data_IF_635321990545
#
_entry.id   IF_635321990545
#
_cell.length_a   1.000
_cell.length_b   1.000
_cell.length_c   1.000
_cell.angle_alpha   90.00
_cell.angle_beta   90.00
_cell.angle_gamma   90.00
#
_symmetry.space_group_name_H-M   'P 1'
#
loop_
_entity.id
_entity.type
_entity.pdbx_description
1 polymer ?
#
# COMPACT_ATOMS: atom_id res chain seq x y z
N UNK A 1 7.85 7.61 -2.87
CA UNK A 1 8.52 6.80 -4.73
C UNK A 1 9.93 6.87 -3.89
N UNK A 2 10.51 5.44 -3.11
CA UNK A 2 11.52 4.91 -2.68
C UNK A 2 12.66 4.32 -3.66
N UNK A 3 12.14 4.68 -5.24
CA UNK A 3 13.37 4.16 -6.21
C UNK A 3 14.72 4.57 -6.22
N UNK A 4 14.87 5.32 -4.99
CA UNK A 4 16.62 5.52 -5.19
C UNK A 4 17.45 5.38 -3.53
N UNK A 5 16.53 4.10 -2.68
CA UNK A 5 17.56 3.89 -1.95
C UNK A 5 18.31 3.12 -2.21
N UNK A 6 19.92 3.28 -1.96
CA UNK A 6 21.13 2.34 -1.60
C UNK A 6 21.06 1.64 -0.84
N UNK A 7 21.67 0.15 -1.68
CA UNK A 7 21.57 -0.74 -0.38
C UNK A 7 22.10 -0.69 0.72
N UNK A 8 23.02 0.30 1.26
CA UNK A 8 23.61 1.04 2.81
C UNK A 8 22.56 1.48 3.08
N UNK A 9 22.08 2.65 2.66
CA UNK A 9 20.90 3.44 2.90
C UNK A 9 19.68 2.38 3.41
N UNK A 10 19.15 1.38 3.07
CA UNK A 10 18.62 0.31 3.46
C UNK A 10 19.05 -0.46 4.34
N UNK A 11 20.32 -0.72 4.63
CA UNK A 11 20.74 -0.95 6.13
C UNK A 11 21.05 -0.79 7.00
N UNK A 12 21.02 0.62 6.82
CA UNK A 12 20.67 1.88 7.91
C UNK A 12 19.50 1.78 8.38
N UNK A 13 18.37 1.87 7.54
CA UNK A 13 17.10 2.22 7.77
C UNK A 13 16.59 0.20 8.31
N UNK A 14 17.22 -0.40 8.37
CA UNK A 14 17.04 -1.78 8.99
C UNK A 14 17.32 -1.61 10.08
N UNK A 15 18.94 -1.26 10.42
CA UNK A 15 19.21 -1.06 11.89
C UNK A 15 18.47 -0.07 13.01
N UNK A 16 18.16 1.27 12.14
CA UNK A 16 17.19 1.71 13.02
C UNK A 16 16.29 0.55 13.01
N UNK A 17 14.88 0.53 12.77
CA UNK A 17 14.22 -0.34 12.73
C UNK A 17 14.29 -0.81 13.90
N UNK A 18 15.24 -1.96 14.41
CA UNK A 18 15.87 -3.30 15.20
C UNK A 18 16.03 -2.43 16.53
N UNK A 19 16.48 -1.44 16.32
CA UNK A 19 16.81 -0.26 17.11
C UNK A 19 15.83 0.27 18.27
N UNK A 20 15.48 0.39 17.08
CA UNK A 20 13.55 0.80 17.42
C UNK A 20 12.60 -0.17 18.66
N UNK A 21 12.77 -1.02 18.24
CA UNK A 21 11.73 -2.56 18.60
C UNK A 21 11.70 -2.22 19.72
N UNK A 22 12.42 -2.30 20.96
CA UNK A 22 11.92 -2.13 22.31
C UNK A 22 11.47 -1.24 22.32
N UNK A 23 11.58 -0.40 22.63
CA UNK A 23 10.61 1.15 22.88
C UNK A 23 9.41 1.16 22.50
N UNK A 24 9.20 1.06 20.77
CA UNK A 24 8.19 0.13 20.21
C UNK A 24 7.11 -0.63 20.95
N UNK A 25 7.75 -1.97 21.37
CA UNK A 25 6.91 -2.19 21.76
C UNK A 25 6.29 -2.23 23.47
N UNK A 26 7.41 -1.19 24.41
CA UNK A 26 7.08 -0.44 25.56
C UNK A 26 6.18 0.45 25.04
N UNK A 27 6.02 1.44 23.93
CA UNK A 27 5.13 2.40 23.65
C UNK A 27 3.71 1.84 23.70
N UNK A 28 3.15 0.51 22.95
CA UNK A 28 2.59 -0.34 22.56
C UNK A 28 2.22 -0.73 23.80
N UNK A 29 2.49 -1.37 24.74
CA UNK A 29 2.23 -2.03 26.58
C UNK A 29 1.24 -0.49 26.73
N UNK A 30 1.94 0.26 26.96
CA UNK A 30 1.71 1.43 27.43
C UNK A 30 0.28 2.27 27.35
N UNK A 31 0.22 2.33 25.34
CA UNK A 31 -0.69 2.67 24.96
C UNK A 31 -2.19 1.48 25.65
N UNK A 32 -1.88 0.56 25.41
CA UNK A 32 -2.62 -0.40 25.80
C UNK A 32 -2.77 -0.36 26.60
N UNK A 33 -2.22 -0.35 27.92
CA UNK A 33 -2.70 0.04 29.66
C UNK A 33 -3.46 1.06 29.60
N UNK A 34 -3.24 2.38 29.11
CA UNK A 34 -3.87 3.55 29.40
C UNK A 34 -5.49 3.51 28.76
N UNK A 35 -5.47 2.85 27.80
CA UNK A 35 -6.96 3.08 26.79
C UNK A 35 -7.66 1.63 27.23
N UNK A 36 -7.03 1.26 27.92
CA UNK A 36 -7.76 -0.18 29.02
C UNK A 36 -7.87 -1.32 27.70
N UNK A 37 -6.83 -1.46 26.90
CA UNK A 37 -6.42 -2.65 25.82
C UNK A 37 -6.17 -3.76 26.13
N UNK A 38 -6.19 -4.66 25.84
CA UNK A 38 -5.73 -6.10 26.31
C UNK A 38 -4.20 -6.56 26.28
N UNK A 39 -3.35 -5.69 27.06
CA UNK A 39 -1.81 -5.85 27.30
C UNK A 39 -1.94 -7.48 28.48
N UNK A 40 -2.53 -7.83 29.00
CA UNK A 40 -2.90 -8.88 29.87
C UNK A 40 -2.56 -9.88 28.78
N UNK A 41 -3.19 -10.46 28.13
CA UNK A 41 -3.59 -11.38 27.02
C UNK A 41 -2.21 -11.21 25.50
N UNK A 42 -1.41 -10.27 25.25
CA UNK A 42 -0.40 -9.62 24.38
C UNK A 42 0.74 -11.15 24.29
N UNK A 43 0.48 -12.59 24.13
CA UNK A 43 1.36 -13.50 24.31
C UNK A 43 2.35 -13.69 23.00
N UNK A 44 2.24 -12.58 22.29
CA UNK A 44 2.68 -12.79 20.22
C UNK A 44 2.41 -14.43 19.94
N UNK A 45 0.86 -14.79 19.91
CA UNK A 45 0.41 -15.80 19.27
C UNK A 45 -0.87 -15.24 18.40
N UNK A 46 -0.80 -16.21 17.18
CA UNK A 46 -1.67 -15.64 16.50
C UNK A 46 -2.78 -15.51 16.86
N UNK A 47 -4.05 -16.09 18.19
CA UNK A 47 -4.75 -15.47 19.12
C UNK A 47 -5.01 -14.19 19.44
N UNK A 48 -3.75 -13.87 19.85
CA UNK A 48 -3.87 -12.55 20.55
C UNK A 48 -4.14 -11.56 19.74
N UNK A 49 -3.64 -11.88 18.22
CA UNK A 49 -3.84 -10.79 17.16
C UNK A 49 -5.89 -10.44 17.08
N UNK A 50 -6.24 -11.40 17.38
CA UNK A 50 -8.41 -11.33 17.59
C UNK A 50 -8.09 -10.38 18.47
N UNK A 51 -7.94 -10.34 19.98
CA UNK A 51 -7.93 -9.11 20.58
C UNK A 51 -7.20 -7.98 20.13
N UNK A 52 -5.92 -8.04 19.83
CA UNK A 52 -5.36 -6.72 19.51
C UNK A 52 -6.21 -5.91 18.46
N UNK A 53 -6.89 -6.64 17.18
CA UNK A 53 -7.20 -5.71 15.94
C UNK A 53 -8.46 -4.80 16.43
N UNK A 54 -9.76 -5.18 17.13
CA UNK A 54 -10.38 -4.69 17.61
C UNK A 54 -10.43 -3.33 18.39
N UNK A 55 -9.66 -3.73 19.48
CA UNK A 55 -8.26 -2.39 20.33
C UNK A 55 -8.49 -1.62 19.28
N UNK A 56 -7.02 -1.83 18.21
CA UNK A 56 -6.65 -0.86 18.09
C UNK A 56 -7.29 -0.22 16.87
N UNK A 57 -8.45 -0.46 16.13
CA UNK A 57 -9.15 -0.08 14.81
C UNK A 57 -9.84 0.93 15.86
N UNK A 58 -10.28 0.40 17.58
CA UNK A 58 -11.22 1.67 18.02
C UNK A 58 -10.47 2.65 18.47
N UNK A 59 -9.05 2.40 18.98
CA UNK A 59 -8.70 3.66 19.22
C UNK A 59 -7.45 4.43 18.47
N UNK A 60 -7.71 3.69 17.19
CA UNK A 60 -7.52 4.74 15.85
C UNK A 60 -8.40 5.50 15.58
N UNK A 61 -9.80 4.90 15.96
CA UNK A 61 -11.59 5.64 15.48
C UNK A 61 -11.30 6.91 16.70
N UNK A 62 -10.93 6.68 17.68
CA UNK A 62 -10.42 7.62 19.07
C UNK A 62 -9.63 8.69 18.70
N UNK A 63 -8.98 8.60 17.51
CA UNK A 63 -7.94 9.46 17.42
C UNK A 63 -6.48 9.47 17.83
N UNK A 64 -6.44 8.28 18.66
CA UNK A 64 -5.27 7.51 19.07
C UNK A 64 -4.65 8.11 20.50
N UNK A 65 -6.09 8.34 21.26
CA UNK A 65 -5.41 9.04 22.95
C UNK A 65 -4.68 8.24 23.50
N UNK A 66 -3.78 9.63 23.94
CA UNK A 66 -2.20 9.57 24.36
C UNK A 66 -0.99 9.24 23.96
N UNK A 67 -1.40 9.14 21.97
CA UNK A 67 -0.43 9.59 21.03
C UNK A 67 0.14 10.90 21.27
N UNK A 68 1.77 11.52 21.50
CA UNK A 68 1.68 13.26 21.40
C UNK A 68 1.53 13.78 19.99
N UNK A 69 1.28 14.53 19.27
CA UNK A 69 1.06 15.66 18.45
C UNK A 69 2.03 15.40 17.75
N UNK A 70 3.33 15.95 18.23
CA UNK A 70 4.30 15.41 17.45
C UNK A 70 5.17 14.03 17.25
N UNK A 71 4.65 13.56 17.38
CA UNK A 71 4.70 11.40 17.28
C UNK A 71 5.15 11.96 15.66
N UNK A 72 5.86 11.06 15.51
CA UNK A 72 6.56 10.53 14.06
C UNK A 72 6.70 9.19 13.96
N UNK A 73 6.31 8.67 13.37
CA UNK A 73 6.61 7.04 12.47
C UNK A 73 7.96 7.14 11.65
N UNK A 74 8.80 5.91 11.81
CA UNK A 74 10.36 5.47 11.32
C UNK A 74 9.71 6.04 9.69
N UNK A 75 8.59 5.78 8.98
CA UNK A 75 8.52 5.70 7.93
C UNK A 75 8.49 7.60 7.10
N UNK A 76 8.46 7.92 8.10
CA UNK A 76 7.83 9.85 7.74
C UNK A 76 8.92 10.67 7.16
N UNK A 77 8.88 11.29 6.16
CA UNK A 77 7.48 11.25 5.07
C UNK A 77 7.60 9.93 4.64
N UNK A 78 6.32 9.27 4.53
CA UNK A 78 6.46 7.94 3.73
C UNK A 78 6.23 8.80 2.29
N UNK A 79 5.73 6.92 1.12
CA UNK A 79 6.41 7.21 -0.46
C UNK A 79 5.09 7.50 -0.70
N UNK A 80 3.86 7.92 -0.18
CA UNK A 80 2.56 8.17 -1.03
C UNK A 80 2.60 9.89 -0.92
N UNK A 81 3.37 10.66 -0.47
CA UNK A 81 2.94 12.11 -0.48
C UNK A 81 2.72 12.33 1.06
N UNK A 82 2.70 13.68 1.73
CA UNK A 82 2.35 14.84 0.90
C UNK A 82 2.63 15.83 1.52
N UNK A 83 3.41 16.43 1.16
CA UNK A 83 3.50 18.09 1.48
C UNK A 83 4.77 18.55 2.14
N UNK A 84 5.58 19.30 1.61
CA UNK A 84 6.82 19.89 2.84
C UNK A 84 6.78 20.18 4.03
N UNK A 85 7.66 19.59 4.83
CA UNK A 85 7.49 19.67 6.13
C UNK A 85 7.05 21.12 7.17
N UNK A 86 6.33 21.86 6.45
CA UNK A 86 5.78 22.78 7.23
C UNK A 86 5.05 22.52 8.28
N UNK A 87 5.05 23.49 9.49
CA UNK A 87 4.06 23.79 10.56
C UNK A 87 2.30 23.46 9.82
N UNK A 88 2.35 24.19 9.18
CA UNK A 88 0.98 24.08 8.61
C UNK A 88 0.48 22.48 7.80
N UNK A 89 1.63 21.84 7.24
CA UNK A 89 1.03 20.53 6.95
C UNK A 89 1.29 19.63 7.94
N UNK A 90 2.54 19.36 8.77
CA UNK A 90 1.90 19.22 10.37
C UNK A 90 1.25 19.48 10.88
N UNK A 91 0.43 20.00 10.98
CA UNK A 91 -1.36 20.33 11.92
C UNK A 91 -2.16 19.71 11.21
N UNK A 92 -2.15 19.58 9.63
CA UNK A 92 -2.66 18.86 9.05
C UNK A 92 -3.48 17.43 8.99
N UNK A 93 -1.84 17.13 9.39
CA UNK A 93 -1.68 15.57 8.69
C UNK A 93 -1.21 15.16 10.47
N UNK A 94 -1.69 15.61 11.46
CA UNK A 94 -1.22 15.55 12.76
C UNK A 94 -2.03 13.74 13.20
N UNK A 95 -3.60 14.38 12.97
CA UNK A 95 -4.36 13.20 13.34
C UNK A 95 -3.94 11.48 12.33
N UNK A 96 -3.25 11.95 11.29
CA UNK A 96 -3.01 10.58 10.42
C UNK A 96 -1.41 9.49 10.89
N UNK A 97 -0.94 11.13 11.27
CA UNK A 97 0.62 10.78 12.05
C UNK A 97 0.46 10.06 13.35
N UNK A 98 -0.26 10.26 13.88
CA UNK A 98 -0.75 9.55 15.36
C UNK A 98 -1.20 8.03 15.19
N UNK A 99 -1.61 8.10 14.30
CA UNK A 99 -2.72 6.33 13.98
C UNK A 99 -1.23 5.59 13.19
N UNK A 100 -0.06 6.43 11.96
CA UNK A 100 0.60 5.79 11.83
C UNK A 100 1.54 5.14 13.02
N UNK A 101 2.19 6.22 13.84
CA UNK A 101 2.69 6.06 15.06
C UNK A 101 2.61 4.84 15.88
N UNK A 102 1.07 4.91 16.13
CA UNK A 102 0.69 3.88 16.89
C UNK A 102 0.80 2.49 16.26
N UNK A 103 0.41 2.39 14.39
CA UNK A 103 0.18 1.53 13.78
C UNK A 103 1.65 0.87 13.89
N UNK A 104 2.82 1.67 13.76
CA UNK A 104 4.25 0.94 13.89
C UNK A 104 5.04 0.32 15.12
N UNK A 105 4.12 0.59 16.26
CA UNK A 105 4.25 0.15 17.20
C UNK A 105 3.45 -1.53 17.44
N UNK A 106 2.44 -1.78 16.52
CA UNK A 106 1.43 -2.67 16.30
C UNK A 106 2.30 -3.73 15.30
N UNK A 107 2.63 -2.89 14.49
CA UNK A 107 4.31 -3.71 13.39
C UNK A 107 5.15 -4.39 14.16
N UNK A 108 5.75 -3.83 15.33
CA UNK A 108 6.50 -4.29 15.78
C UNK A 108 6.50 -5.31 16.65
N UNK A 109 4.84 -6.06 17.02
CA UNK A 109 4.21 -6.67 18.46
C UNK A 109 4.32 -7.88 16.87
N UNK A 110 3.57 -7.37 15.68
CA UNK A 110 3.58 -8.70 14.42
C UNK A 110 4.62 -9.26 14.24
N UNK A 111 5.73 -8.95 13.97
CA UNK A 111 7.24 -9.34 13.86
C UNK A 111 7.23 -10.57 15.35
N UNK A 112 6.79 -10.39 16.48
CA UNK A 112 6.96 -11.13 17.67
C UNK A 112 6.06 -12.39 17.33
N UNK A 113 4.58 -11.61 16.69
CA UNK A 113 3.79 -13.06 16.64
C UNK A 113 4.50 -14.09 15.46
N UNK A 114 4.97 -13.05 14.41
CA UNK A 114 5.90 -13.92 13.28
C UNK A 114 6.59 -15.03 13.30
N UNK A 115 7.62 -14.57 14.78
CA UNK A 115 8.89 -15.62 15.19
C UNK A 115 8.08 -16.38 16.07
N UNK A 116 7.05 -16.40 16.96
CA UNK A 116 6.58 -17.38 17.67
C UNK A 116 5.88 -18.59 17.15
N UNK A 117 5.41 -18.07 15.67
CA UNK A 117 4.56 -18.97 14.74
C UNK A 117 5.80 -19.46 13.51
N UNK A 118 6.47 -19.01 13.26
CA UNK A 118 7.49 -19.70 12.60
C UNK A 118 9.04 -20.36 13.16
N UNK A 119 9.13 -19.74 14.17
CA UNK A 119 10.38 -19.97 14.96
C UNK A 119 11.45 -19.48 14.61
N UNK A 120 11.51 -18.69 13.63
CA UNK A 120 12.42 -17.64 13.27
C UNK A 120 11.91 -16.22 12.17
N UNK A 121 11.60 -15.06 12.62
CA UNK A 121 11.17 -13.80 11.93
C UNK A 121 12.16 -12.61 12.25
N UNK A 122 12.95 -11.82 10.54
CA UNK A 122 13.80 -11.19 11.13
C UNK A 122 13.25 -9.95 10.48
N UNK A 123 13.46 -8.69 10.67
CA UNK A 123 13.20 -7.39 9.75
C UNK A 123 14.06 -7.68 8.25
N UNK A 124 13.07 -7.08 7.66
CA UNK A 124 14.12 -7.09 6.14
C UNK A 124 13.40 -5.72 5.65
N UNK A 125 14.58 -5.37 4.79
CA UNK A 125 13.78 -4.36 3.62
C UNK A 125 13.67 -5.00 2.11
N UNK A 126 12.94 -4.42 1.01
CA UNK A 126 12.66 -4.89 -0.07
C UNK A 126 13.88 -3.62 -0.52
N UNK A 127 15.15 -4.35 -1.29
CA UNK A 127 16.06 -3.26 -2.06
C UNK A 127 15.73 -3.65 -3.56
N UNK A 128 14.34 -4.28 -4.36
CA UNK A 128 13.82 -4.49 -5.14
C UNK A 128 12.08 -5.49 -4.44
N UNK A 129 11.56 -4.95 -5.30
CA UNK A 129 10.31 -5.11 -4.87
C UNK A 129 9.76 -6.79 -5.81
N UNK A 130 9.81 -7.71 -4.81
CA UNK A 130 9.34 -9.21 -5.05
C UNK A 130 8.50 -9.91 -6.41
N UNK A 131 7.62 -8.20 -6.71
CA UNK A 131 7.04 -9.09 -7.94
C UNK A 131 7.09 -7.59 -8.81
N UNK A 132 7.52 -7.43 -10.07
CA UNK A 132 7.41 -6.16 -10.63
C UNK A 132 5.85 -5.23 -10.65
N UNK A 133 4.90 -5.68 -10.09
CA UNK A 133 3.34 -4.93 -9.25
C UNK A 133 3.25 -4.87 -8.32
N UNK A 134 3.86 -5.34 -7.21
CA UNK A 134 3.14 -5.19 -5.75
C UNK A 134 3.47 -3.43 -5.75
N UNK A 135 2.32 -3.02 -5.08
CA UNK A 135 2.37 -1.90 -4.74
C UNK A 135 2.96 -1.87 -3.38
N UNK A 136 4.26 -2.76 -2.87
CA UNK A 136 5.12 -2.45 -2.03
C UNK A 136 6.19 -1.62 -2.96
N UNK A 137 6.26 -0.79 -2.48
CA UNK A 137 6.96 0.85 -2.89
C UNK A 137 8.39 0.15 -2.45
N UNK A 138 9.65 0.08 -3.10
CA UNK A 138 11.07 -0.54 -2.96
C UNK A 138 11.14 0.26 -1.17
N UNK A 139 12.08 -0.39 -0.69
CA UNK A 139 12.55 0.19 0.72
C UNK A 139 11.32 -0.13 1.37
N UNK A 140 10.12 -0.55 1.41
CA UNK A 140 9.36 -1.25 2.74
C UNK A 140 10.16 -2.22 3.15
N UNK A 141 9.95 -1.73 5.17
CA UNK A 141 9.75 -2.94 5.60
C UNK A 141 8.70 -4.03 5.79
N UNK A 142 9.75 -5.30 5.76
CA UNK A 142 8.79 -6.26 6.34
C UNK A 142 9.37 -7.34 7.28
N UNK A 143 8.81 -8.83 7.01
CA UNK A 143 9.21 -9.57 8.27
C UNK A 143 9.70 -10.52 7.35
N UNK A 144 10.84 -11.28 6.94
CA UNK A 144 11.12 -12.46 6.41
C UNK A 144 11.36 -13.90 7.30
N UNK A 145 10.44 -14.37 6.86
CA UNK A 145 9.75 -16.15 7.49
C UNK A 145 10.27 -16.80 7.00
N UNK A 146 11.48 -17.96 7.68
CA UNK A 146 11.57 -19.47 7.86
C UNK A 146 12.89 -18.77 5.97
N UNK A 147 14.28 -19.10 6.36
CA UNK A 147 15.41 -19.26 5.36
C UNK A 147 14.51 -18.44 4.20
N UNK A 148 13.38 -17.30 3.67
CA UNK A 148 13.48 -16.89 2.61
C UNK A 148 12.32 -17.62 1.92
N UNK A 149 11.77 -17.74 2.97
CA UNK A 149 10.30 -18.49 2.32
C UNK A 149 8.80 -17.82 2.34
N UNK A 150 8.93 -17.58 2.68
CA UNK A 150 7.55 -16.23 3.01
C UNK A 150 8.14 -14.86 3.49
N UNK A 151 7.25 -13.66 2.84
CA UNK A 151 7.51 -12.14 3.21
C UNK A 151 6.07 -11.60 3.92
N UNK A 152 5.99 -11.33 4.92
CA UNK A 152 4.66 -10.90 5.91
C UNK A 152 5.05 -9.53 5.63
N UNK A 153 4.27 -8.57 5.56
CA UNK A 153 3.69 -7.24 5.57
C UNK A 153 2.90 -6.92 6.60
N UNK A 154 3.63 -6.08 7.00
CA UNK A 154 3.48 -5.52 8.45
C UNK A 154 2.64 -3.96 7.97
N UNK A 155 2.91 -3.12 6.34
CA UNK A 155 2.69 -2.11 6.20
C UNK A 155 1.49 -2.35 5.54
N UNK A 156 0.71 -3.54 4.94
CA UNK A 156 -0.74 -3.91 4.75
C UNK A 156 -1.97 -3.01 5.40
N UNK A 157 -1.28 -3.11 7.62
CA UNK A 157 -1.77 -2.29 8.08
C UNK A 157 -2.09 -0.65 7.46
N UNK A 158 -1.07 0.07 7.44
CA UNK A 158 -1.08 1.39 6.76
C UNK A 158 -1.95 1.58 5.70
N UNK A 159 -1.69 0.54 4.63
CA UNK A 159 -3.18 0.82 3.48
C UNK A 159 -4.29 0.38 4.30
N UNK A 160 -4.56 -0.55 4.83
CA UNK A 160 -5.97 -0.28 5.69
C UNK A 160 -6.29 0.66 6.53
N UNK A 161 -5.44 1.19 6.87
CA UNK A 161 -5.59 2.41 7.88
C UNK A 161 -6.27 3.31 7.09
N UNK A 162 -5.27 4.02 6.19
CA UNK A 162 -5.91 4.72 4.54
C UNK A 162 -7.29 4.79 4.27
N UNK A 163 -7.36 2.87 4.16
CA UNK A 163 -8.78 2.92 3.29
C UNK A 163 -10.02 3.15 4.69
N UNK A 164 -9.51 2.59 5.72
CA UNK A 164 -10.64 2.99 6.89
C UNK A 164 -10.81 4.61 7.42
N UNK A 165 -9.90 4.98 6.93
CA UNK A 165 -9.35 6.54 7.54
C UNK A 165 -9.45 7.61 6.88
N UNK A 166 -9.06 7.68 5.50
CA UNK A 166 -8.41 8.79 5.02
C UNK A 166 -9.52 9.15 3.46
N UNK A 167 -10.82 8.14 3.27
CA UNK A 167 -12.03 8.65 2.63
C UNK A 167 -12.26 7.33 1.73
N UNK A 168 -11.20 6.97 1.51
CA UNK A 168 -11.24 5.52 0.47
C UNK A 168 -12.39 4.58 0.94
N UNK A 169 -12.96 4.52 0.11
CA UNK A 169 -14.48 3.28 0.20
C UNK A 169 -14.76 2.54 1.15
N UNK A 170 -15.12 2.71 2.16
CA UNK A 170 -15.42 2.03 2.99
C UNK A 170 -15.53 -0.10 3.08
N UNK A 171 -15.91 -0.04 1.93
CA UNK A 171 -16.03 -1.31 1.49
C UNK A 171 -14.83 -2.45 1.55
N UNK A 172 -13.84 -1.01 0.86
CA UNK A 172 -12.51 -1.66 0.63
C UNK A 172 -11.68 -1.71 1.81
N UNK A 173 -12.10 -1.43 3.12
CA UNK A 173 -11.21 -1.00 4.16
C UNK A 173 -12.14 -2.33 5.01
N UNK A 174 -13.27 -2.79 4.97
CA UNK A 174 -13.44 -4.15 5.06
C UNK A 174 -13.59 -5.73 4.50
N UNK A 175 -12.85 -5.75 3.37
CA UNK A 175 -12.23 -6.32 2.22
C UNK A 175 -10.89 -6.59 3.08
N UNK A 176 -10.14 -5.79 2.83
CA UNK A 176 -8.90 -5.47 3.54
C UNK A 176 -8.32 -6.23 4.55
N UNK A 177 -9.57 -5.93 5.46
CA UNK A 177 -9.76 -5.80 6.99
C UNK A 177 -9.74 -8.06 6.84
N UNK A 178 -10.77 -8.31 6.51
CA UNK A 178 -10.78 -9.65 6.03
C UNK A 178 -9.69 -10.43 5.47
N UNK A 179 -9.00 -9.88 4.52
CA UNK A 179 -8.02 -10.13 3.83
C UNK A 179 -6.80 -10.42 4.77
N UNK A 180 -6.84 -9.69 5.93
CA UNK A 180 -5.69 -9.90 6.93
C UNK A 180 -6.31 -10.44 7.72
N UNK A 181 -7.66 -10.71 8.36
CA UNK A 181 -7.68 -11.63 9.01
C UNK A 181 -7.55 -13.20 8.80
N UNK A 182 -7.95 -13.38 7.49
CA UNK A 182 -7.25 -14.84 6.66
C UNK A 182 -6.23 -14.60 6.49
N UNK A 183 -5.36 -14.00 6.55
CA UNK A 183 -4.13 -14.14 6.52
C UNK A 183 -3.71 -14.59 8.09
N UNK A 184 -3.90 -14.05 9.13
CA UNK A 184 -3.41 -14.23 10.53
C UNK A 184 -3.94 -15.81 10.78
N UNK A 185 -5.67 -16.07 10.10
CA UNK A 185 -6.13 -17.50 10.52
C UNK A 185 -5.10 -18.64 9.58
N UNK A 186 -4.50 -18.20 8.81
CA UNK A 186 -3.48 -18.74 7.97
C UNK A 186 -1.88 -19.07 8.75
N UNK A 187 -1.85 -18.70 9.74
CA UNK A 187 -0.45 -18.43 10.33
C UNK A 187 -0.53 -20.30 11.28
N UNK A 188 0.34 -20.53 11.16
CA UNK A 188 0.87 -22.17 12.06
C UNK A 188 0.33 -21.45 13.73
N UNK A 189 -0.74 -22.60 14.10
CA UNK A 189 -1.10 -22.33 15.14
C UNK A 189 0.23 -22.88 16.29
N UNK A 190 0.72 -21.87 16.58
CA UNK A 190 1.73 -21.71 18.21
C UNK A 190 1.12 -22.52 19.20
N UNK A 191 2.00 -23.13 19.82
CA UNK A 191 1.26 -24.20 20.98
C UNK A 191 0.62 -23.37 22.19
N UNK A 192 0.34 -23.66 23.42
CA UNK A 192 -0.33 -23.31 24.27
C UNK A 192 -0.30 -21.95 24.37
N UNK A 193 -1.18 -21.17 25.10
CA UNK A 193 -1.15 -19.86 25.06
C UNK A 193 -0.05 -19.23 26.15
N UNK A 194 0.84 -18.05 26.27
CA UNK A 194 1.90 -17.67 27.31
C UNK A 194 1.48 -16.78 27.98
N UNK A 195 1.96 -16.25 28.65
CA UNK A 195 2.23 -14.76 29.45
C UNK A 195 1.72 -13.87 28.54
N UNK A 196 2.00 -12.97 28.94
CA UNK A 196 1.77 -11.69 28.30
C UNK A 196 3.77 -11.01 27.96
N UNK A 197 4.31 -10.83 26.86
CA UNK A 197 5.20 -10.35 26.31
C UNK A 197 5.51 -9.14 26.39
N UNK A 198 3.54 -8.10 26.70
CA UNK A 198 4.03 -6.93 26.35
C UNK A 198 4.05 -6.16 28.23
N UNK A 199 3.25 -7.72 28.63
CA UNK A 199 2.94 -6.57 30.72
C UNK A 199 4.27 -6.31 31.02
N UNK A 200 5.35 -7.25 31.14
CA UNK A 200 6.52 -6.88 31.24
C UNK A 200 7.16 -5.54 31.01
N UNK A 201 6.97 -4.96 29.82
CA UNK A 201 7.63 -3.84 29.22
C UNK A 201 7.34 -2.87 30.20
N UNK A 202 6.22 -2.84 31.04
CA UNK A 202 5.32 -1.79 31.43
C UNK A 202 6.26 -1.19 32.93
N UNK A 203 7.49 -2.47 33.16
CA UNK A 203 7.82 -1.87 34.50
C UNK A 203 9.61 -1.83 33.70
N UNK A 204 9.79 -2.00 32.66
CA UNK A 204 11.14 -1.61 32.69
C UNK A 204 11.88 -0.20 32.09
N UNK A 205 12.22 0.08 32.78
CA UNK A 205 13.63 1.42 32.17
C UNK A 205 14.12 0.66 31.20
N UNK A 206 13.92 1.53 30.00
CA UNK A 206 14.57 1.01 28.77
C UNK A 206 16.27 2.47 28.85
N UNK A 207 15.87 3.34 29.61
CA UNK A 207 16.31 5.15 29.06
C UNK A 207 15.56 5.80 28.19
N UNK A 208 16.27 7.01 27.58
CA UNK A 208 15.88 8.13 26.90
C UNK A 208 15.88 7.04 25.65
N UNK A 209 15.27 7.17 24.71
CA UNK A 209 15.23 6.72 23.02
C UNK A 209 16.52 7.18 22.69
N UNK A 210 17.19 6.51 21.86
CA UNK A 210 18.74 7.44 21.21
C UNK A 210 17.84 8.63 20.04
N UNK A 211 19.18 9.04 20.26
CA UNK A 211 18.49 9.90 19.06
C UNK A 211 18.34 9.29 17.64
N UNK A 212 19.05 8.21 17.55
CA UNK A 212 19.07 7.69 16.08
C UNK A 212 17.52 6.99 16.23
N UNK A 213 16.85 6.57 17.13
CA UNK A 213 15.33 5.86 17.31
C UNK A 213 14.53 7.29 17.09
N UNK A 214 14.56 8.40 17.59
CA UNK A 214 13.85 9.32 17.43
C UNK A 214 13.07 10.15 15.63
N UNK A 215 14.00 9.92 14.87
CA UNK A 215 14.38 10.45 13.83
C UNK A 215 14.66 8.94 12.36
N UNK A 216 14.88 8.66 11.62
CA UNK A 216 15.04 7.83 10.71
C UNK A 216 16.41 8.45 10.32
N UNK A 217 17.61 8.26 10.36
CA UNK A 217 19.09 8.99 10.35
C UNK A 217 18.94 8.92 8.19
N UNK A 218 18.04 7.91 7.82
CA UNK A 218 18.37 7.52 6.15
C UNK A 218 17.58 8.69 5.97
N UNK A 219 16.23 9.06 6.61
CA UNK A 219 15.08 9.92 6.33
C UNK A 219 15.51 11.36 6.93
N UNK A 220 16.41 11.45 6.92
CA UNK A 220 16.86 13.07 7.23
C UNK A 220 16.74 13.89 5.58
N UNK A 221 16.23 14.79 5.82
CA UNK A 221 15.55 15.74 4.39
C UNK A 221 16.86 16.14 3.88
N UNK A 222 18.40 16.36 3.56
CA UNK A 222 18.78 17.57 2.72
C UNK A 222 17.69 18.17 2.29
N UNK A 223 17.75 19.67 2.77
CA UNK A 223 16.66 20.83 2.74
C UNK A 223 16.60 21.42 1.16
N UNK A 224 16.88 20.33 0.06
CA UNK A 224 16.81 20.50 -1.30
C UNK A 224 16.23 19.05 -1.81
N UNK A 225 15.71 18.44 -1.49
CA UNK A 225 15.24 17.01 -2.42
C UNK A 225 14.06 16.87 -2.74
N UNK A 226 13.06 18.35 -2.22
CA UNK A 226 12.12 18.72 -2.24
C UNK A 226 12.22 19.91 -3.66
N UNK A 227 12.97 20.31 -3.87
CA UNK A 227 13.44 20.94 -4.65
C UNK A 227 14.11 20.11 -5.85
N UNK A 228 13.63 19.91 -7.16
CA UNK A 228 14.20 19.42 -8.13
C UNK A 228 15.52 19.35 -7.62
N UNK A 229 15.90 18.41 -7.55
CA UNK A 229 17.53 18.32 -7.57
C UNK A 229 17.79 18.53 -9.12
N UNK A 230 19.44 18.88 -9.21
CA UNK A 230 19.53 18.77 -11.14
C UNK A 230 18.83 17.42 -12.04
N UNK A 231 17.84 18.20 -12.55
CA UNK A 231 16.91 16.86 -13.10
C UNK A 231 18.08 15.94 -13.44
N UNK A 232 18.53 14.85 -13.05
CA UNK A 232 18.88 14.01 -13.31
C UNK A 232 17.70 13.23 -15.21
N UNK A 233 18.09 13.91 -16.01
CA UNK A 233 17.49 13.87 -17.22
C UNK A 233 16.38 12.93 -16.98
N UNK A 234 15.12 13.20 -16.77
CA UNK A 234 14.31 12.03 -16.57
C UNK A 234 14.12 11.67 -18.29
N UNK A 235 14.56 11.00 -19.03
CA UNK A 235 14.68 10.25 -19.83
C UNK A 235 13.22 10.37 -20.43
N UNK A 236 13.01 10.90 -22.10
CA UNK A 236 11.66 11.23 -21.95
C UNK A 236 10.68 10.40 -21.60
N UNK A 237 9.71 10.99 -20.80
CA UNK A 237 8.73 10.13 -20.25
C UNK A 237 7.83 9.64 -21.38
N UNK A 238 7.69 9.06 -22.18
CA UNK A 238 6.72 7.81 -23.31
C UNK A 238 5.90 7.63 -22.60
N UNK A 239 4.74 8.04 -22.98
CA UNK A 239 3.57 7.51 -22.76
C UNK A 239 2.98 8.80 -21.53
N UNK A 240 1.55 8.61 -21.97
CA UNK A 240 0.79 9.36 -20.73
C UNK A 240 0.02 8.12 -20.37
N UNK A 241 -0.71 8.44 -19.01
CA UNK A 241 -1.92 7.90 -18.42
C UNK A 241 -2.70 7.65 -19.52
N UNK A 242 -3.08 6.58 -20.08
CA UNK A 242 -4.43 6.32 -21.07
C UNK A 242 -5.66 5.71 -20.23
N UNK A 243 -6.72 5.59 -20.88
CA UNK A 243 -7.78 5.12 -20.56
C UNK A 243 -8.28 4.31 -21.51
N UNK A 244 -9.08 3.35 -21.65
CA UNK A 244 -9.84 2.81 -22.56
C UNK A 244 -11.25 2.25 -22.09
N UNK A 245 -12.26 3.10 -22.60
CA UNK A 245 -13.35 3.07 -22.57
C UNK A 245 -14.41 3.50 -23.97
N UNK A 246 -15.71 2.96 -23.33
CA UNK A 246 -16.69 3.41 -24.70
C UNK A 246 -17.04 4.07 -23.53
N UNK A 247 -17.70 5.77 -23.94
CA UNK A 247 -18.83 6.57 -23.73
C UNK A 247 -18.10 7.58 -22.94
N UNK A 248 -18.65 8.56 -22.02
CA UNK A 248 -18.25 10.38 -21.95
C UNK A 248 -17.35 9.73 -20.60
N UNK A 249 -16.70 10.94 -20.13
CA UNK A 249 -15.82 11.63 -19.11
C UNK A 249 -16.18 11.05 -17.42
N UNK A 250 -17.90 11.36 -17.74
CA UNK A 250 -18.39 11.09 -16.42
C UNK A 250 -18.43 10.02 -15.85
N UNK A 251 -18.56 9.04 -16.55
CA UNK A 251 -18.78 7.98 -16.30
C UNK A 251 -17.21 7.22 -15.76
N UNK A 252 -16.07 7.59 -15.83
CA UNK A 252 -14.98 7.57 -15.52
C UNK A 252 -14.61 6.94 -13.70
N UNK A 253 -15.19 8.75 -13.62
CA UNK A 253 -15.15 8.52 -11.96
C UNK A 253 -16.56 8.16 -11.43
N UNK A 254 -17.02 9.27 -10.96
CA UNK A 254 -18.67 9.45 -10.36
C UNK A 254 -19.93 7.97 -10.55
N UNK A 255 -19.78 7.62 -12.23
CA UNK A 255 -20.70 6.70 -12.35
C UNK A 255 -20.46 5.93 -13.27
N UNK A 256 -19.85 4.58 -13.35
CA UNK A 256 -19.27 4.05 -14.12
C UNK A 256 -20.32 3.29 -14.88
N UNK A 257 -21.40 2.69 -14.25
CA UNK A 257 -22.37 2.53 -14.67
C UNK A 257 -22.99 3.68 -16.11
N UNK A 258 -22.60 4.53 -16.23
CA UNK A 258 -22.39 5.36 -17.66
C UNK A 258 -21.52 5.02 -18.80
N UNK A 259 -20.87 4.32 -18.84
CA UNK A 259 -19.72 3.67 -19.27
C UNK A 259 -20.44 2.35 -20.14
N UNK A 260 -20.42 2.25 -21.82
CA UNK A 260 -21.16 0.99 -22.12
C UNK A 260 -19.79 -0.20 -21.40
N UNK A 261 -20.53 -1.33 -21.63
CA UNK A 261 -19.73 -2.89 -21.52
C UNK A 261 -18.66 -2.60 -22.67
N UNK A 262 -17.45 -3.21 -21.95
CA UNK A 262 -16.16 -3.70 -23.05
C UNK A 262 -16.30 -5.31 -23.19
N UNK A 263 -16.63 -6.24 -23.93
CA UNK A 263 -16.46 -7.69 -24.41
C UNK A 263 -14.68 -7.78 -23.60
N UNK A 264 -15.56 -8.46 -21.86
CA UNK A 264 -14.42 -9.40 -21.42
C UNK A 264 -13.39 -9.98 -22.04
N UNK A 265 -13.97 -11.33 -23.46
CA UNK A 265 -12.89 -11.73 -24.38
C UNK A 265 -12.06 -11.44 -24.86
N UNK A 266 -12.29 -10.19 -25.38
CA UNK A 266 -11.92 -9.68 -26.53
C UNK A 266 -10.58 -9.00 -25.32
N UNK A 267 -10.92 -8.44 -24.23
CA UNK A 267 -10.40 -7.33 -23.70
C UNK A 267 -9.26 -8.55 -23.33
N UNK A 268 -9.56 -9.31 -22.35
CA UNK A 268 -8.45 -10.47 -22.49
C UNK A 268 -7.53 -10.70 -23.18
N UNK A 269 -8.11 -11.55 -23.96
CA UNK A 269 -6.96 -11.50 -25.68
C UNK A 269 -5.93 -9.86 -25.70
N UNK A 270 -6.98 -9.21 -26.01
CA UNK A 270 -5.94 -7.69 -26.37
C UNK A 270 -5.01 -7.60 -25.43
N UNK A 271 -4.96 -7.99 -23.94
CA UNK A 271 -3.96 -7.91 -23.33
C UNK A 271 -3.21 -8.57 -23.02
N UNK A 272 -3.12 -10.13 -23.35
CA UNK A 272 -2.70 -11.03 -23.82
C UNK A 272 -1.47 -10.64 -25.12
N UNK A 273 -1.70 -10.11 -26.15
CA UNK A 273 -1.52 -10.15 -27.34
C UNK A 273 -0.20 -9.15 -26.87
N UNK A 274 -1.14 -7.93 -26.30
CA UNK A 274 0.10 -6.69 -25.49
C UNK A 274 0.67 -7.06 -24.11
N UNK A 275 1.29 -8.56 -23.76
CA UNK A 275 1.78 -9.35 -22.87
C UNK A 275 1.86 -8.59 -21.73
N UNK A 276 0.38 -8.17 -20.89
CA UNK A 276 -0.26 -8.47 -19.80
C UNK A 276 -0.60 -9.28 -19.53
N UNK A 277 -0.42 -10.13 -18.29
CA UNK A 277 0.02 -11.29 -17.31
C UNK A 277 -1.10 -10.84 -15.93
N UNK A 278 -2.09 -12.33 -15.45
CA UNK A 278 -2.14 -12.09 -14.24
C UNK A 278 -1.25 -12.28 -12.90
N UNK A 279 -1.35 -12.70 -12.58
CA UNK A 279 -0.69 -13.29 -11.15
C UNK A 279 -0.11 -14.04 -11.25
N UNK A 280 1.25 -14.17 -10.74
CA UNK A 280 2.21 -15.43 -10.78
C UNK A 280 2.43 -15.21 -12.90
N UNK A 281 2.20 -14.45 -13.80
CA UNK A 281 2.72 -14.69 -15.15
C UNK A 281 1.75 -15.29 -15.86
N UNK A 282 0.27 -15.38 -14.95
CA UNK A 282 -0.45 -16.25 -15.81
C UNK A 282 -1.38 -15.72 -17.11
N UNK A 283 -1.47 -16.24 -18.11
CA UNK A 283 -2.39 -15.56 -19.26
C UNK A 283 -3.88 -15.64 -18.51
N UNK A 284 -4.46 -14.23 -19.17
CA UNK A 284 -5.21 -13.59 -18.48
C UNK A 284 -6.51 -14.16 -19.08
N UNK A 285 -7.30 -14.55 -18.13
CA UNK A 285 -8.70 -14.98 -19.11
C UNK A 285 -10.06 -13.93 -18.79
N UNK A 286 -11.46 -14.19 -19.56
CA UNK A 286 -11.89 -12.62 -19.01
C UNK A 286 -12.62 -12.54 -17.55
N UNK A 287 -12.61 -13.75 -16.85
CA UNK A 287 -12.84 -14.14 -15.27
C UNK A 287 -12.01 -13.15 -14.37
N UNK A 288 -10.63 -13.03 -15.36
CA UNK A 288 -9.84 -12.05 -14.30
C UNK A 288 -9.52 -10.65 -14.44
N UNK A 289 -10.81 -9.95 -15.39
CA UNK A 289 -11.23 -8.93 -15.72
C UNK A 289 -12.35 -8.44 -15.58
N UNK A 290 -13.06 -9.33 -14.27
CA UNK A 290 -14.07 -9.22 -13.83
C UNK A 290 -14.12 -8.88 -12.38
N UNK A 291 -12.87 -9.05 -11.56
CA UNK A 291 -12.21 -8.60 -10.25
C UNK A 291 -12.29 -6.87 -10.56
N UNK A 292 -13.07 -6.13 -9.74
CA UNK A 292 -13.22 -4.74 -10.16
C UNK A 292 -11.73 -4.57 -9.18
N UNK A 293 -10.92 -3.23 -9.11
CA UNK A 293 -9.89 -2.82 -8.52
C UNK A 293 -8.71 -4.01 -8.76
N UNK A 294 -8.99 -4.36 -9.51
CA UNK A 294 -7.38 -5.54 -10.06
C UNK A 294 -6.77 -4.76 -10.96
N UNK A 295 -4.89 -4.09 -10.50
CA UNK A 295 -4.06 -4.27 -11.24
C UNK A 295 -3.47 -5.60 -11.76
N UNK A 296 -3.48 -4.95 -13.21
CA UNK A 296 -2.71 -5.92 -14.22
C UNK A 296 -1.30 -5.36 -14.35
N UNK A 297 0.16 -6.54 -14.68
CA UNK A 297 1.26 -5.67 -15.42
C UNK A 297 1.36 -6.33 -15.98
N UNK A 298 2.34 -5.90 -17.17
CA UNK A 298 3.34 -6.63 -17.83
C UNK A 298 4.36 -7.08 -17.60
N UNK A 299 4.37 -8.03 -18.54
CA UNK A 299 5.50 -9.31 -18.58
C UNK A 299 6.78 -8.80 -18.63
N UNK A 300 6.88 -8.04 -18.93
CA UNK A 300 8.46 -7.42 -19.39
C UNK A 300 8.74 -5.96 -19.06
N UNK A 301 7.84 -5.33 -17.67
CA UNK A 301 7.67 -4.01 -16.79
C UNK A 301 7.43 -2.97 -18.01
N UNK A 302 6.83 -2.71 -19.11
CA UNK A 302 6.71 -1.54 -19.55
C UNK A 302 5.58 -0.56 -19.38
N UNK A 303 4.25 -1.48 -18.44
CA UNK A 303 3.02 -0.78 -17.91
C UNK A 303 2.34 -1.77 -17.03
N UNK A 304 1.66 -1.14 -16.41
CA UNK A 304 0.29 -2.04 -15.99
C UNK A 304 -0.84 -1.11 -16.32
N UNK A 305 -2.14 -1.83 -15.94
CA UNK A 305 -3.46 -1.82 -15.95
C UNK A 305 -4.63 -2.26 -14.58
N UNK A 306 -4.85 -0.87 -14.55
CA UNK A 306 -6.05 -1.07 -13.27
C UNK A 306 -7.76 -0.85 -14.42
N UNK A 307 -8.09 -2.16 -13.75
CA UNK A 307 -9.90 -2.68 -14.09
C UNK A 307 -10.78 -1.88 -13.88
N UNK A 308 -11.85 -1.53 -14.35
CA UNK A 308 -12.83 -1.38 -13.42
C UNK A 308 -14.13 -1.91 -14.55
N UNK A 309 -15.20 -2.06 -12.52
CA UNK A 309 -15.94 -2.95 -13.47
C UNK A 309 -17.28 -2.18 -12.52
N UNK A 310 -18.25 -2.67 -13.13
CA UNK A 310 -19.57 -2.02 -12.73
C UNK A 310 -21.07 -3.21 -13.15
N UNK A 311 -21.82 -3.64 -12.11
CA UNK A 311 -22.63 -4.29 -12.78
C UNK A 311 -21.77 -5.56 -13.00
N UNK A 312 -20.66 -6.24 -12.94
CA UNK A 312 -20.53 -7.14 -12.85
C UNK A 312 -19.98 -7.93 -14.15
N UNK A 313 -19.81 -6.36 -15.03
CA UNK A 313 -19.36 -6.40 -16.08
C UNK A 313 -17.94 -5.00 -16.33
N UNK A 314 -17.16 -5.58 -17.32
CA UNK A 314 -16.07 -4.64 -17.63
C UNK A 314 -16.47 -3.05 -18.05
N UNK A 315 -15.90 -1.76 -17.58
CA UNK A 315 -15.77 -0.83 -18.09
C UNK A 315 -14.85 -0.12 -18.34
N UNK A 316 -14.12 0.02 -17.59
CA UNK A 316 -12.57 0.85 -18.25
C UNK A 316 -11.56 0.00 -18.00
N UNK A 317 -10.02 0.29 -18.69
CA UNK A 317 -9.36 0.21 -18.41
C UNK A 317 -8.16 1.16 -18.08
N UNK A 318 -7.26 1.46 -17.32
CA UNK A 318 -6.49 2.39 -17.36
C UNK A 318 -5.10 1.97 -17.08
N UNK A 319 -4.55 2.71 -18.03
CA UNK A 319 -3.01 2.18 -18.30
C UNK A 319 -2.24 3.03 -17.97
N UNK A 320 -1.11 2.61 -17.32
CA UNK A 320 0.01 3.17 -16.46
C UNK A 320 1.60 2.90 -16.59
N UNK A 321 2.15 4.08 -17.85
CA UNK A 321 3.25 3.26 -18.45
C UNK A 321 4.17 3.12 -17.38
N UNK A 322 5.75 2.17 -17.03
CA UNK A 322 6.30 2.15 -16.12
C UNK A 322 7.52 3.00 -16.81
N UNK A 323 8.62 3.51 -15.59
CA UNK A 323 9.86 4.56 -15.61
C UNK A 323 10.66 3.95 -16.72
N UNK A 324 10.85 4.26 -17.44
CA UNK A 324 12.17 3.81 -18.64
C UNK A 324 11.38 3.18 -19.60
N UNK A 325 10.28 3.23 -19.86
CA UNK A 325 9.71 2.34 -21.19
C UNK A 325 10.40 3.59 -22.31
N UNK A 326 10.45 3.06 -23.30
CA UNK A 326 10.77 3.51 -25.08
C UNK A 326 9.37 3.77 -25.71
N UNK A 327 9.31 4.63 -26.76
CA UNK A 327 8.13 5.23 -27.45
C UNK A 327 7.94 3.70 -28.11
N UNK A 328 8.99 3.45 -28.61
CA UNK A 328 8.36 2.09 -29.72
C UNK A 328 8.13 0.90 -28.79
N UNK A 329 8.42 0.44 -27.54
CA UNK A 329 7.73 -0.29 -26.79
C UNK A 329 6.44 0.22 -26.62
N UNK A 330 6.26 1.28 -26.01
CA UNK A 330 4.74 1.80 -25.75
C UNK A 330 3.65 1.50 -26.99
N UNK A 331 4.65 2.18 -27.82
CA UNK A 331 3.84 2.01 -29.22
C UNK A 331 3.41 0.53 -29.59
N UNK A 332 4.26 -0.34 -29.10
CA UNK A 332 3.83 -1.93 -29.47
C UNK A 332 3.09 -2.54 -28.62
N UNK A 333 2.81 -1.88 -27.32
CA UNK A 333 1.79 -2.58 -26.12
C UNK A 333 0.44 -1.45 -26.45
N UNK A 334 0.28 -0.02 -27.16
CA UNK A 334 -0.87 0.36 -27.59
C UNK A 334 -1.31 -0.22 -28.84
N UNK A 335 -0.18 -0.77 -29.63
CA UNK A 335 -1.37 -1.11 -30.73
C UNK A 335 -2.16 -2.18 -30.90
N UNK A 336 -2.36 -3.25 -29.98
CA UNK A 336 -2.79 -3.96 -29.85
C UNK A 336 -4.49 -3.64 -29.28
N UNK A 337 -3.92 -2.84 -28.27
CA UNK A 337 -5.11 -2.05 -27.47
C UNK A 337 -6.16 -1.20 -28.26
N UNK A 338 -5.53 -0.33 -28.93
CA UNK A 338 -6.20 0.54 -30.10
C UNK A 338 -6.95 -0.46 -30.92
N UNK A 339 -6.33 -1.63 -31.37
CA UNK A 339 -7.36 -2.72 -32.32
C UNK A 339 -8.77 -2.79 -31.55
N UNK A 340 -8.38 -3.10 -30.11
CA UNK A 340 -9.00 -3.61 -30.00
C UNK A 340 -10.92 -2.61 -29.50
N UNK A 341 -10.13 -1.58 -28.97
CA UNK A 341 -10.84 -0.28 -28.56
C UNK A 341 -11.87 0.23 -29.77
N UNK A 342 -10.93 0.32 -31.05
CA UNK A 342 -11.89 0.29 -32.55
C UNK A 342 -12.84 -0.89 -32.48
N UNK A 343 -12.70 -2.39 -32.29
CA UNK A 343 -13.77 -3.31 -32.34
C UNK A 343 -14.83 -2.73 -31.27
N UNK A 344 -14.48 -2.31 -30.36
CA UNK A 344 -15.52 -1.84 -29.59
C UNK A 344 -16.43 -0.48 -29.48
N UNK A 345 -16.29 0.33 -30.73
CA UNK A 345 -16.44 1.79 -30.57
C UNK A 345 -15.87 2.25 -29.20
N UNK A 346 -15.00 1.67 -28.41
CA UNK A 346 -14.01 2.42 -27.78
C UNK A 346 -13.05 3.34 -27.68
N UNK A 347 -12.87 4.50 -27.03
CA UNK A 347 -11.54 5.43 -27.32
C UNK A 347 -10.24 5.08 -26.49
N UNK A 348 -9.13 5.29 -26.59
CA UNK A 348 -7.89 5.00 -25.83
C UNK A 348 -7.27 6.38 -25.97
N UNK A 349 -7.46 7.17 -25.08
CA UNK A 349 -7.35 8.33 -24.78
C UNK A 349 -6.64 8.61 -23.32
N UNK A 350 -6.48 9.89 -23.43
CA UNK A 350 -6.50 10.51 -21.75
C UNK A 350 -7.65 10.89 -21.08
N UNK A 351 -7.63 11.02 -19.90
CA UNK A 351 -8.95 10.91 -19.30
C UNK A 351 -9.93 11.93 -19.67
N UNK A 352 -8.90 13.11 -20.17
CA UNK A 352 -9.65 14.83 -20.63
C UNK A 352 -9.99 14.67 -22.06
N UNK A 353 -9.55 13.50 -22.77
CA UNK A 353 -10.13 13.17 -24.17
C UNK A 353 -11.58 12.89 -24.21
N UNK A 354 -11.86 12.48 -23.30
CA UNK A 354 -13.31 11.87 -22.97
C UNK A 354 -14.11 12.87 -22.84
N UNK A 355 -13.92 14.06 -23.28
CA UNK A 355 -15.17 15.35 -22.97
C UNK A 355 -15.78 15.54 -21.80
N UNK A 356 -15.31 16.96 -21.28
CA UNK A 356 -17.19 17.85 -20.85
C UNK A 356 -17.93 17.77 -21.79
N UNK A 357 -18.73 16.79 -22.20
CA UNK A 357 -20.11 17.02 -22.92
C UNK A 357 -20.49 18.08 -22.13
N UNK A 358 -20.88 19.48 -22.51
CA UNK A 358 -21.55 20.55 -22.17
C UNK A 358 -23.02 20.38 -21.02
N UNK A 359 -22.66 20.06 -20.03
CA UNK A 359 -24.57 19.87 -19.28
C UNK A 359 -25.31 20.67 -19.66
N UNK A 360 -26.05 20.60 -20.64
CA UNK A 360 -27.63 21.36 -20.82
C UNK A 360 -28.01 20.57 -19.68
N UNK A 361 -28.33 21.64 -18.62
CA UNK A 361 -28.71 21.53 -17.43
C UNK A 361 -30.71 21.35 -17.92
N UNK A 362 -31.06 20.20 -18.13
CA UNK A 362 -32.24 19.89 -18.36
C UNK A 362 -32.84 19.42 -16.55
N UNK A 363 -32.86 20.84 -16.10
CA UNK A 363 -33.59 20.64 -14.75
C UNK A 363 -35.03 21.90 -14.97
N UNK A 364 -35.58 20.93 -15.57
CA UNK A 364 -36.84 21.64 -15.99
C UNK A 364 -37.89 20.88 -14.92
#
# INVERSE_FOLDING_TARGET
MFQYTSREQAYEFLAHVRAREPFRLQELAQLMSDSGGPVGSMDASPQSLVELWPWFLGFARAGCPGVPIESVPATWPGASGFLEDTEANRCRVAESRRRYFANESVQHYLRLVCERAFGSAAWAVLAAPLVPVSMLAHGEIGVVLDRGRGWFEPMRLDAILRMAFDGVEAQMADDALLSWSERVASLPRSGPRGESVLVPLLSVDLGEPPELVRVSPVWSWPGEWWKPGPSVPRGPRVGQELVLAAGTLTGLDAKPWLLAPLDEVGAARALNLARFCGEGGAVLSAADLLVGGRELGHRDEAASVLVQVHGGRLRALYFEPDVGVTQERWDLVMAELGRFARSQGAMIGKEDDFGAGEYEDDSN
#
